data_IF_015048746709
#
_entry.id   IF_015048746709
#
_cell.length_a   1.000
_cell.length_b   1.000
_cell.length_c   1.000
_cell.angle_alpha   90.00
_cell.angle_beta   90.00
_cell.angle_gamma   90.00
#
_symmetry.space_group_name_H-M   'P 1'
#
loop_
_entity.id
_entity.type
_entity.pdbx_description
1 polymer ?
#
# COMPACT_ATOMS: atom_id res chain seq x y z
N UNK A 1 -10.76 26.07 34.28
CA UNK A 1 -11.00 24.80 33.56
C UNK A 1 -9.76 24.06 33.73
N UNK A 2 -9.09 23.21 34.37
CA UNK A 2 -8.25 22.19 34.33
C UNK A 2 -7.98 21.82 32.62
N UNK A 3 -7.14 22.26 32.20
CA UNK A 3 -7.10 22.29 30.29
C UNK A 3 -6.55 20.61 30.47
N UNK A 4 -7.73 19.82 30.02
CA UNK A 4 -7.15 18.13 29.76
C UNK A 4 -5.44 17.92 29.02
N UNK A 5 -5.12 17.39 29.34
CA UNK A 5 -3.56 16.84 28.92
C UNK A 5 -3.88 16.89 27.48
N UNK A 6 -2.62 17.16 26.68
CA UNK A 6 -2.85 16.76 25.52
C UNK A 6 -3.00 15.48 24.99
N UNK A 7 -3.87 14.55 24.39
CA UNK A 7 -3.92 13.15 24.26
C UNK A 7 -2.35 12.68 23.97
N UNK A 8 -1.66 12.39 24.75
CA UNK A 8 -0.54 11.85 24.56
C UNK A 8 -0.30 10.61 23.80
N UNK A 9 -0.45 10.65 22.18
CA UNK A 9 0.10 9.58 22.01
C UNK A 9 1.31 8.95 22.38
N UNK A 10 0.87 7.99 22.85
CA UNK A 10 2.62 7.56 23.31
C UNK A 10 3.36 6.46 22.13
N UNK A 11 2.65 6.95 20.86
CA UNK A 11 3.00 6.23 19.47
C UNK A 11 4.51 5.94 19.29
N UNK A 12 5.43 7.22 19.45
CA UNK A 12 6.46 7.31 18.96
C UNK A 12 8.13 6.46 20.05
N UNK A 13 7.74 5.64 20.82
CA UNK A 13 8.44 5.13 21.87
C UNK A 13 9.06 3.33 21.48
N UNK A 14 8.05 2.81 20.58
CA UNK A 14 8.03 1.39 20.52
C UNK A 14 8.29 0.92 18.56
N UNK A 15 9.46 0.30 18.19
CA UNK A 15 9.32 -0.19 16.82
C UNK A 15 7.91 -0.88 16.78
N UNK A 16 7.63 -1.44 17.51
CA UNK A 16 6.40 -2.78 17.31
C UNK A 16 5.33 -1.76 17.04
N UNK A 17 5.00 -0.22 17.43
CA UNK A 17 3.86 0.67 17.07
C UNK A 17 4.14 0.65 15.92
N UNK A 18 5.36 1.01 15.34
CA UNK A 18 5.87 1.80 14.20
C UNK A 18 5.04 0.14 12.83
N UNK A 19 5.74 -0.54 13.27
CA UNK A 19 4.94 -2.24 12.09
C UNK A 19 3.52 -2.34 12.74
N UNK A 20 2.88 -2.09 14.16
CA UNK A 20 1.37 -2.57 13.79
C UNK A 20 0.67 -1.32 13.16
N UNK A 21 1.07 -0.22 13.39
CA UNK A 21 0.33 0.67 12.17
C UNK A 21 0.87 0.69 11.01
N UNK A 22 2.14 0.70 10.37
CA UNK A 22 2.22 0.37 9.03
C UNK A 22 1.42 -1.07 8.76
N UNK A 23 1.15 -2.06 9.25
CA UNK A 23 0.41 -3.59 9.37
C UNK A 23 -1.21 -2.86 9.14
N UNK A 24 -1.09 -2.17 9.78
CA UNK A 24 -2.91 -1.07 9.92
C UNK A 24 -3.32 -1.19 8.99
N UNK A 25 -2.13 0.24 8.31
CA UNK A 25 -2.74 0.73 6.82
C UNK A 25 -2.25 0.08 5.72
N UNK A 26 -1.45 -0.75 5.73
CA UNK A 26 -1.42 -2.23 4.74
C UNK A 26 -2.56 -2.81 4.64
N UNK A 27 -3.33 -3.16 5.67
CA UNK A 27 -4.46 -3.59 5.47
C UNK A 27 -5.82 -2.37 5.00
N UNK A 28 -5.46 -1.86 5.74
CA UNK A 28 -6.79 -0.98 5.18
C UNK A 28 -6.65 -0.25 3.85
N UNK A 29 -5.53 0.49 3.26
CA UNK A 29 -5.30 0.25 1.77
C UNK A 29 -5.60 -0.78 1.25
N UNK A 30 -5.24 -2.58 1.43
CA UNK A 30 -6.01 -3.53 0.72
C UNK A 30 -7.26 -3.55 0.37
N UNK A 31 -7.72 -3.19 1.40
CA UNK A 31 -9.48 -2.79 1.50
C UNK A 31 -10.13 -1.42 0.38
N UNK A 32 -9.37 -0.30 0.46
CA UNK A 32 -9.95 0.63 -0.06
C UNK A 32 -9.47 0.19 -1.71
N UNK A 33 -8.26 -0.44 -2.29
CA UNK A 33 -7.97 -0.29 -3.06
C UNK A 33 -8.85 -1.87 -3.99
N UNK A 34 -9.22 -3.10 -3.13
CA UNK A 34 -10.31 -3.84 -3.60
C UNK A 34 -11.11 -3.20 -3.65
N UNK A 35 -12.18 -2.24 -3.33
CA UNK A 35 -13.08 -1.34 -3.57
C UNK A 35 -12.88 -0.73 -4.54
N UNK A 36 -11.92 -0.17 -5.18
CA UNK A 36 -11.40 0.89 -5.96
C UNK A 36 -11.53 -0.03 -7.06
N UNK A 37 -10.77 -1.63 -6.85
CA UNK A 37 -10.58 -2.15 -8.19
C UNK A 37 -12.09 -2.85 -8.88
N UNK A 38 -12.77 -2.53 -7.83
CA UNK A 38 -14.06 -3.33 -7.86
C UNK A 38 -14.99 -2.27 -8.88
N UNK A 39 -14.74 -1.26 -8.84
CA UNK A 39 -15.38 -0.03 -9.75
C UNK A 39 -14.98 0.52 -10.35
N UNK A 40 -13.53 -0.13 -11.24
CA UNK A 40 -12.79 0.64 -11.36
C UNK A 40 -13.08 0.26 -13.45
N UNK A 41 -13.22 0.93 -14.00
CA UNK A 41 -13.43 0.17 -15.38
C UNK A 41 -12.42 -0.10 -16.03
N UNK A 42 -10.42 -0.20 -15.05
CA UNK A 42 -9.38 0.15 -16.08
C UNK A 42 -9.23 -1.30 -15.98
N UNK A 43 -8.59 -2.22 -16.89
CA UNK A 43 -8.48 -3.72 -17.00
C UNK A 43 -6.44 -3.63 -15.95
N UNK A 44 -6.22 -4.42 -15.61
CA UNK A 44 -5.50 -4.33 -14.88
C UNK A 44 -4.44 -4.90 -15.85
N UNK A 45 -3.07 -4.42 -15.77
CA UNK A 45 -1.72 -4.58 -16.71
C UNK A 45 -1.25 -5.84 -16.76
N UNK A 46 -1.35 -6.53 -18.29
CA UNK A 46 -1.11 -7.68 -18.47
C UNK A 46 -2.34 -8.61 -18.95
N UNK A 47 -3.81 -7.98 -18.65
CA UNK A 47 -4.85 -8.69 -18.78
C UNK A 47 -5.50 -8.68 -20.06
N UNK A 48 -6.23 -9.43 -21.15
CA UNK A 48 -6.50 -9.42 -22.06
C UNK A 48 -6.95 -7.93 -22.56
N UNK A 49 -8.09 -7.56 -21.74
CA UNK A 49 -8.80 -6.52 -21.74
C UNK A 49 -7.59 -5.16 -22.11
N UNK A 50 -6.08 -5.47 -20.81
CA UNK A 50 -5.19 -4.32 -21.09
C UNK A 50 -4.49 -4.54 -22.71
N UNK A 51 -4.45 -5.72 -22.98
CA UNK A 51 -3.57 -5.86 -24.84
C UNK A 51 -4.33 -5.28 -25.46
N UNK A 52 -5.91 -5.93 -25.18
CA UNK A 52 -6.20 -5.16 -26.65
C UNK A 52 -6.12 -3.93 -26.90
N UNK A 53 -6.60 -3.29 -25.38
CA UNK A 53 -6.67 -1.37 -25.31
C UNK A 53 -4.92 -1.40 -25.94
N UNK A 54 -4.24 -1.60 -25.70
CA UNK A 54 -3.23 -1.43 -25.87
C UNK A 54 -2.78 -1.87 -27.27
N UNK A 55 -3.15 -2.52 -28.11
CA UNK A 55 -2.77 -3.10 -29.61
C UNK A 55 -4.62 -2.53 -30.42
N UNK A 56 -5.34 -1.79 -29.94
CA UNK A 56 -6.25 -1.29 -30.56
C UNK A 56 -6.47 0.28 -30.42
N UNK A 57 -5.46 0.87 -29.46
CA UNK A 57 -6.08 2.64 -29.03
C UNK A 57 -6.88 2.60 -28.42
N UNK A 58 -8.03 1.91 -28.57
CA UNK A 58 -9.48 1.99 -27.75
C UNK A 58 -9.65 1.64 -27.00
N UNK A 59 -10.18 2.24 -25.64
CA UNK A 59 -10.41 2.33 -24.45
C UNK A 59 -11.93 1.63 -24.30
N UNK A 60 -11.83 0.20 -24.15
CA UNK A 60 -13.12 -0.45 -23.36
C UNK A 60 -13.36 -1.04 -22.27
N UNK A 61 -13.89 0.25 -21.61
CA UNK A 61 -14.34 0.11 -20.15
C UNK A 61 -14.75 -1.27 -19.70
N UNK A 62 -14.19 -1.91 -18.53
CA UNK A 62 -14.08 -3.65 -17.56
C UNK A 62 -15.64 -2.92 -16.96
N UNK A 63 -16.30 -4.33 -16.94
CA UNK A 63 -17.60 -4.42 -16.15
C UNK A 63 -17.34 -3.78 -15.08
N UNK A 64 -17.93 -3.23 -14.37
CA UNK A 64 -18.57 -3.06 -12.91
C UNK A 64 -18.05 -5.29 -12.24
N UNK A 65 -16.82 -5.28 -11.59
CA UNK A 65 -17.04 -6.75 -10.94
C UNK A 65 -16.77 -7.65 -11.64
N UNK A 66 -15.88 -7.39 -13.37
CA UNK A 66 -16.07 -8.71 -13.89
C UNK A 66 -14.80 -9.37 -13.77
N UNK A 67 -13.45 -8.56 -12.84
CA UNK A 67 -12.01 -9.06 -12.95
C UNK A 67 -11.67 -9.15 -11.06
N UNK A 68 -11.66 -10.31 -10.44
CA UNK A 68 -10.85 -10.79 -9.18
C UNK A 68 -9.52 -10.10 -9.64
N UNK A 69 -9.00 -10.15 -10.92
CA UNK A 69 -7.25 -9.90 -11.08
C UNK A 69 -7.25 -8.58 -10.93
N UNK A 70 -8.20 -7.27 -11.42
CA UNK A 70 -8.30 -6.08 -11.11
C UNK A 70 -8.40 -6.05 -9.58
N UNK A 71 -9.54 -6.40 -9.06
CA UNK A 71 -9.34 -6.35 -7.38
C UNK A 71 -8.12 -7.05 -6.60
N UNK A 72 -7.66 -7.82 -6.92
CA UNK A 72 -6.32 -8.01 -6.18
C UNK A 72 -5.35 -7.15 -6.81
N UNK A 73 -5.07 -6.90 -8.09
CA UNK A 73 -3.88 -5.68 -8.08
C UNK A 73 -4.36 -4.14 -7.30
N UNK A 74 -5.16 -3.93 -7.92
CA UNK A 74 -5.61 -2.08 -7.02
C UNK A 74 -5.73 -2.79 -5.88
N UNK A 75 -5.86 -3.86 -4.69
CA UNK A 75 -5.45 -3.95 -3.28
C UNK A 75 -4.49 -4.05 -3.07
N UNK A 76 -3.16 -4.76 -3.72
CA UNK A 76 -1.84 -5.17 -3.52
C UNK A 76 -1.29 -3.42 -3.90
N UNK A 77 -1.58 -2.65 -4.92
CA UNK A 77 -0.85 -1.01 -4.82
C UNK A 77 -1.82 -0.50 -3.49
N UNK A 78 -2.40 -0.25 -3.30
CA UNK A 78 -3.05 0.89 -2.47
C UNK A 78 -2.52 0.19 -1.13
N UNK A 79 -3.04 -1.01 -0.84
CA UNK A 79 -2.24 -1.45 0.67
C UNK A 79 -0.71 -1.16 0.28
N UNK A 80 0.38 -1.37 -0.57
CA UNK A 80 1.95 -1.14 -0.40
C UNK A 80 1.74 0.39 -0.45
N UNK A 81 1.39 1.31 -1.14
CA UNK A 81 1.33 2.86 -0.98
C UNK A 81 1.41 3.28 0.29
N UNK A 82 -0.04 2.71 0.90
CA UNK A 82 -0.22 3.40 2.19
C UNK A 82 0.94 2.67 3.22
N UNK A 83 0.97 1.48 2.89
CA UNK A 83 2.33 0.49 4.32
C UNK A 83 3.32 1.47 4.05
N UNK A 84 3.89 1.51 2.90
CA UNK A 84 4.97 2.80 2.32
C UNK A 84 5.12 4.00 2.89
N UNK A 85 3.71 4.84 2.99
CA UNK A 85 3.84 6.27 3.55
C UNK A 85 3.88 6.00 4.84
N UNK A 86 2.92 5.09 5.63
CA UNK A 86 3.09 4.93 6.73
C UNK A 86 3.97 4.18 7.83
N UNK A 87 4.70 3.40 7.19
CA UNK A 87 5.96 2.63 7.77
C UNK A 87 7.57 4.04 7.55
N UNK A 88 7.49 4.79 6.43
CA UNK A 88 8.43 5.52 6.35
C UNK A 88 7.90 6.89 6.95
N UNK A 89 6.70 7.23 7.61
CA UNK A 89 6.65 8.60 7.84
C UNK A 89 6.89 8.42 9.76
N UNK A 90 6.13 7.09 10.01
CA UNK A 90 6.61 6.39 11.27
C UNK A 90 7.86 5.77 12.12
N UNK A 91 8.79 5.57 10.77
CA UNK A 91 9.99 5.58 10.72
C UNK A 91 11.07 6.56 11.20
N UNK A 92 10.49 7.62 10.83
CA UNK A 92 11.16 9.22 10.50
C UNK A 92 10.76 9.46 12.32
N UNK A 93 9.44 9.52 12.49
CA UNK A 93 9.16 9.97 14.08
C UNK A 93 9.51 9.17 14.60
N UNK A 94 10.28 7.87 14.98
CA UNK A 94 10.99 7.01 16.06
C UNK A 94 12.18 7.50 15.98
N UNK A 95 12.56 7.90 14.98
CA UNK A 95 14.23 8.16 14.81
C UNK A 95 14.05 9.49 15.26
N UNK A 96 13.51 10.83 15.23
CA UNK A 96 13.42 12.13 15.43
C UNK A 96 12.19 12.11 17.28
N UNK A 97 11.97 11.34 17.63
CA UNK A 97 10.97 11.13 18.99
C UNK A 97 10.15 12.58 18.74
N UNK A 98 9.85 12.65 17.59
CA UNK A 98 8.71 13.89 17.34
C UNK A 98 7.77 13.67 16.69
N UNK A 99 6.27 14.07 16.69
CA UNK A 99 5.41 13.71 16.20
C UNK A 99 5.04 15.51 15.04
N UNK A 100 5.56 15.59 13.75
CA UNK A 100 5.78 16.66 13.28
C UNK A 100 4.64 16.35 11.89
N UNK A 101 4.27 17.31 11.00
CA UNK A 101 3.71 17.38 9.66
C UNK A 101 4.97 17.20 8.60
N UNK A 102 5.92 17.34 9.38
CA UNK A 102 7.57 17.34 8.30
C UNK A 102 7.43 15.77 8.15
N UNK A 103 7.01 14.63 9.16
CA UNK A 103 7.41 13.71 8.98
C UNK A 103 6.44 12.77 8.12
N UNK A 104 4.88 13.39 7.69
CA UNK A 104 4.06 12.55 6.86
C UNK A 104 4.29 13.21 5.79
N UNK A 105 5.18 14.34 5.37
CA UNK A 105 5.03 15.25 4.39
C UNK A 105 7.05 14.23 3.82
N UNK A 106 7.44 14.11 4.92
CA UNK A 106 8.55 13.15 4.45
C UNK A 106 8.50 11.48 3.79
N UNK A 107 7.13 10.41 4.24
CA UNK A 107 6.40 9.30 3.65
C UNK A 107 5.85 9.76 2.62
N UNK A 108 5.16 10.56 2.10
CA UNK A 108 4.67 11.41 0.89
C UNK A 108 5.42 11.42 0.32
N UNK A 109 6.60 11.75 0.45
CA UNK A 109 8.21 12.08 -0.73
C UNK A 109 8.95 10.58 -0.98
N UNK A 110 8.54 9.36 0.06
CA UNK A 110 9.45 8.12 0.03
C UNK A 110 8.25 7.82 -1.32
N UNK A 111 7.12 7.18 -0.44
CA UNK A 111 5.85 7.06 -1.43
C UNK A 111 5.86 7.03 -2.64
N UNK A 112 6.40 8.58 -2.96
CA UNK A 112 6.34 8.86 -4.46
C UNK A 112 7.23 8.67 -5.49
N UNK A 113 8.86 8.43 -4.24
CA UNK A 113 9.63 7.76 -5.68
C UNK A 113 9.13 6.41 -5.39
N UNK A 114 9.26 5.88 -4.76
CA UNK A 114 8.32 4.39 -4.45
C UNK A 114 7.57 4.18 -5.43
N UNK A 115 6.34 4.71 -5.83
CA UNK A 115 5.56 4.49 -7.25
C UNK A 115 5.93 4.64 -8.35
N UNK A 116 6.85 5.94 -8.54
CA UNK A 116 7.65 6.28 -9.96
C UNK A 116 8.54 4.67 -10.19
N UNK A 117 9.45 4.83 -8.73
CA UNK A 117 10.78 3.55 -9.60
C UNK A 117 9.96 2.35 -9.78
N UNK A 118 8.88 1.47 -8.61
CA UNK A 118 8.59 0.18 -8.84
C UNK A 118 6.89 0.25 -9.22
N UNK A 119 5.93 0.88 -9.02
CA UNK A 119 4.55 0.93 -9.50
C UNK A 119 3.99 1.91 -10.87
N UNK A 120 4.92 2.58 -11.33
CA UNK A 120 4.61 3.50 -12.50
C UNK A 120 5.84 3.31 -13.52
N UNK A 121 6.63 2.23 -13.23
CA UNK A 121 7.74 1.31 -13.87
C UNK A 121 7.36 0.34 -14.45
N UNK A 122 8.14 0.16 -15.68
CA UNK A 122 8.50 -1.41 -16.43
C UNK A 122 7.35 -2.52 -15.88
N UNK A 123 6.53 -3.34 -16.45
CA UNK A 123 5.56 -4.46 -16.18
C UNK A 123 6.70 -5.13 -15.38
N UNK A 124 7.75 -5.95 -15.61
CA UNK A 124 9.02 -6.51 -14.61
C UNK A 124 9.21 -6.03 -13.71
N UNK A 125 9.05 -5.05 -12.97
CA UNK A 125 9.66 -4.08 -11.70
C UNK A 125 8.17 -4.10 -10.90
N UNK A 126 6.98 -4.38 -11.75
CA UNK A 126 5.82 -4.57 -10.82
C UNK A 126 5.79 -5.88 -10.55
N UNK A 127 5.84 -6.63 -11.39
CA UNK A 127 5.98 -8.40 -11.10
C UNK A 127 6.98 -8.71 -9.95
N UNK A 128 8.45 -8.49 -9.99
CA UNK A 128 8.95 -7.82 -8.74
C UNK A 128 8.91 -7.62 -7.16
N UNK A 129 8.00 -6.64 -7.43
CA UNK A 129 7.47 -6.02 -6.08
C UNK A 129 5.76 -7.35 -5.74
N UNK A 130 5.10 -7.38 -6.45
CA UNK A 130 4.21 -8.09 -6.38
C UNK A 130 4.81 -9.77 -5.37
N UNK A 131 6.47 -9.65 -6.38
CA UNK A 131 6.77 -11.54 -5.72
C UNK A 131 7.16 -11.39 -4.09
N UNK A 132 7.56 -9.84 -4.13
CA UNK A 132 8.74 -9.81 -2.84
C UNK A 132 7.61 -9.45 -2.04
N UNK A 133 6.45 -8.88 -2.07
CA UNK A 133 5.28 -8.49 -1.33
C UNK A 133 4.62 -9.74 -0.52
N UNK A 134 3.84 -10.19 -1.88
CA UNK A 134 3.13 -11.71 -1.78
C UNK A 134 4.51 -12.59 -0.99
N UNK A 135 5.74 -12.73 -0.99
CA UNK A 135 6.93 -13.64 -0.01
C UNK A 135 6.67 -13.07 1.37
N UNK A 136 6.31 -11.60 1.31
CA UNK A 136 6.76 -11.22 2.88
C UNK A 136 5.43 -11.33 3.90
N UNK A 137 4.17 -11.45 2.95
CA UNK A 137 2.92 -11.71 3.60
C UNK A 137 2.56 -13.35 3.86
N UNK A 138 3.16 -14.30 2.66
CA UNK A 138 3.59 -15.82 3.00
C UNK A 138 4.11 -16.03 4.27
N UNK A 139 5.53 -15.53 4.37
CA UNK A 139 6.19 -15.60 5.16
C UNK A 139 5.67 -14.82 6.85
N UNK A 140 5.09 -14.11 6.70
CA UNK A 140 4.29 -13.65 8.17
C UNK A 140 2.78 -14.30 8.74
N UNK A 141 2.56 -14.95 7.44
CA UNK A 141 1.61 -16.01 7.87
C UNK A 141 2.21 -17.34 8.51
N UNK A 142 3.03 -17.93 7.48
CA UNK A 142 3.85 -18.66 8.04
C UNK A 142 4.55 -18.75 9.67
N UNK A 143 5.16 -17.58 10.22
CA UNK A 143 5.71 -17.17 11.16
C UNK A 143 4.93 -17.29 12.36
N UNK A 144 3.58 -16.72 12.04
CA UNK A 144 2.39 -16.40 12.93
C UNK A 144 1.47 -18.00 13.09
N UNK A 145 2.42 -18.95 12.06
CA UNK A 145 1.41 -20.43 12.06
C UNK A 145 2.31 -21.13 13.01
N UNK A 146 4.04 -21.29 13.35
CA UNK A 146 4.93 -21.98 13.86
C UNK A 146 5.32 -21.55 15.05
N UNK A 147 5.17 -20.19 15.62
CA UNK A 147 5.58 -19.68 16.79
C UNK A 147 4.01 -19.37 17.35
N UNK A 148 2.68 -19.46 16.92
CA UNK A 148 1.55 -19.58 18.02
C UNK A 148 1.64 -21.05 17.89
#
# INVERSE_FOLDING_TARGET
>A
MPSSPPFQLTSYRSPSTVVSESVYQVITGCFCGGIWGLVTPFHPPGSIGAIEERKTGIFKAARPFSSISSVMHNAAIFGTIMGVQRLSSKSLELIRQKDDVINELFGFGVTYKYYNKFLGSTEERLIVHNRIFGGIVLGAFLYGHIVV
#
